data_IF_469755827861
#
_entry.id   IF_469755827861
#
_cell.length_a   1.000
_cell.length_b   1.000
_cell.length_c   1.000
_cell.angle_alpha   90.00
_cell.angle_beta   90.00
_cell.angle_gamma   90.00
#
_symmetry.space_group_name_H-M   'P 1'
#
loop_
_entity.id
_entity.type
_entity.pdbx_description
1 polymer ?
#
# COMPACT_ATOMS: atom_id res chain seq x y z
N UNK A 1 -6.64 16.34 -0.85
CA UNK A 1 -7.40 17.00 0.39
C UNK A 1 -8.52 16.29 0.88
N UNK A 2 -9.04 14.98 0.66
CA UNK A 2 -10.37 14.41 1.16
C UNK A 2 -9.55 13.79 2.25
N UNK A 3 -8.46 13.26 2.19
CA UNK A 3 -8.01 12.27 3.34
C UNK A 3 -7.94 13.02 4.96
N UNK A 4 -7.25 14.34 4.76
CA UNK A 4 -6.97 15.16 6.07
C UNK A 4 -8.19 15.46 6.50
N UNK A 5 -9.28 16.22 5.97
CA UNK A 5 -10.40 15.95 6.00
C UNK A 5 -11.08 14.90 7.06
N UNK A 6 -11.19 13.81 5.96
CA UNK A 6 -11.48 12.33 7.13
C UNK A 6 -11.05 11.71 8.26
N UNK A 7 -9.55 12.00 8.66
CA UNK A 7 -9.07 11.95 9.90
C UNK A 7 -9.31 12.94 10.93
N UNK A 8 -9.50 14.08 10.23
CA UNK A 8 -9.93 15.26 11.18
C UNK A 8 -11.24 14.64 11.52
N UNK A 9 -12.53 14.44 11.07
CA UNK A 9 -13.92 14.51 11.08
C UNK A 9 -13.99 13.31 12.04
N UNK A 10 -13.38 12.12 11.58
CA UNK A 10 -13.32 10.95 12.40
C UNK A 10 -12.61 10.39 13.67
N UNK A 11 -11.42 11.40 13.94
CA UNK A 11 -10.51 11.14 14.57
C UNK A 11 -9.60 9.79 14.18
N UNK A 12 -10.00 9.54 13.35
CA UNK A 12 -8.94 8.36 12.70
C UNK A 12 -6.71 8.76 12.59
N UNK A 13 -6.33 8.21 13.16
CA UNK A 13 -4.81 7.76 12.40
C UNK A 13 -5.22 6.94 11.56
N UNK A 14 -4.56 6.84 10.41
CA UNK A 14 -4.56 5.71 9.48
C UNK A 14 -3.34 5.97 8.32
N UNK A 15 -2.54 4.73 7.98
CA UNK A 15 -1.44 4.89 7.27
C UNK A 15 -2.08 5.05 5.74
N UNK A 16 -1.36 6.25 4.94
CA UNK A 16 -1.53 6.40 3.33
C UNK A 16 -0.77 5.93 2.35
N UNK A 17 -1.22 5.19 1.14
CA UNK A 17 0.23 4.33 0.91
C UNK A 17 -0.55 4.72 -0.79
N UNK A 18 0.57 5.90 -1.15
CA UNK A 18 0.55 6.59 -2.53
C UNK A 18 1.81 6.09 -3.05
N UNK A 19 1.85 5.41 -4.21
CA UNK A 19 2.88 5.04 -5.15
C UNK A 19 3.70 5.84 -5.10
N UNK A 20 2.99 7.41 -5.53
CA UNK A 20 3.76 8.49 -6.13
C UNK A 20 4.55 9.35 -5.32
N UNK A 21 4.25 8.86 -4.42
CA UNK A 21 5.10 10.06 -2.88
C UNK A 21 6.65 8.63 -2.52
N UNK A 22 6.48 7.49 -2.99
CA UNK A 22 7.29 6.57 -2.89
C UNK A 22 8.41 6.52 -3.40
N UNK A 23 8.31 6.54 -4.78
CA UNK A 23 9.29 7.07 -5.84
C UNK A 23 10.91 7.95 -5.45
N UNK A 24 9.70 9.23 -4.90
CA UNK A 24 10.63 10.66 -4.74
C UNK A 24 11.18 9.96 -3.05
N UNK A 25 11.83 9.16 -2.04
CA UNK A 25 12.37 8.79 -1.15
C UNK A 25 12.99 8.05 -1.87
N UNK A 26 13.64 7.58 -2.93
CA UNK A 26 14.86 7.16 -3.24
C UNK A 26 16.06 8.14 -3.58
N UNK A 27 17.09 8.00 -2.98
CA UNK A 27 18.63 8.29 -3.03
C UNK A 27 18.97 9.28 -4.16
N UNK A 28 18.77 8.12 -5.17
CA UNK A 28 19.05 8.10 -6.20
C UNK A 28 18.53 9.18 -7.55
N UNK A 29 17.45 9.25 -6.90
CA UNK A 29 15.70 10.07 -7.39
C UNK A 29 16.08 11.70 -8.09
N UNK A 30 15.96 12.06 -9.25
CA UNK A 30 16.14 13.55 -9.74
C UNK A 30 15.48 14.36 -10.13
N UNK A 31 14.03 13.61 -10.16
CA UNK A 31 13.27 14.14 -10.55
C UNK A 31 12.99 13.57 -12.34
N UNK A 32 14.30 13.37 -13.10
CA UNK A 32 13.75 13.08 -14.51
C UNK A 32 13.86 11.49 -14.86
N UNK A 33 14.50 11.14 -13.61
CA UNK A 33 14.56 9.31 -13.45
C UNK A 33 13.43 8.80 -12.90
N UNK A 34 12.16 9.60 -12.70
CA UNK A 34 10.52 8.78 -12.51
C UNK A 34 10.93 6.99 -12.76
N UNK A 35 10.66 7.00 -14.53
CA UNK A 35 10.20 5.56 -14.69
C UNK A 35 11.00 4.73 -14.29
N UNK A 36 12.53 5.20 -13.83
CA UNK A 36 13.35 3.51 -13.16
C UNK A 36 12.89 3.26 -12.40
N UNK A 37 12.72 4.27 -10.87
CA UNK A 37 11.89 3.81 -9.73
C UNK A 37 10.30 3.72 -9.48
N UNK A 38 9.75 3.65 -11.01
CA UNK A 38 8.27 3.21 -10.76
C UNK A 38 7.65 2.00 -10.83
N UNK A 39 8.80 0.83 -11.14
CA UNK A 39 9.22 -0.13 -10.77
C UNK A 39 8.93 -0.95 -9.10
N UNK A 40 10.45 -0.28 -8.49
CA UNK A 40 10.73 -0.72 -7.37
C UNK A 40 9.42 0.33 -6.75
N UNK A 41 8.72 1.28 -6.86
CA UNK A 41 8.02 1.71 -5.90
C UNK A 41 6.50 1.13 -5.46
N UNK A 42 6.23 0.12 -6.73
CA UNK A 42 4.90 -0.80 -6.65
C UNK A 42 5.35 -1.55 -5.68
N UNK A 43 6.42 -2.23 -5.74
CA UNK A 43 7.22 -3.13 -5.14
C UNK A 43 6.79 -2.79 -3.14
N UNK A 44 7.01 -1.77 -3.14
CA UNK A 44 7.69 -0.80 -1.91
C UNK A 44 6.08 -0.89 -1.31
N UNK A 45 4.83 -0.36 -2.52
CA UNK A 45 3.61 -0.31 -1.83
C UNK A 45 3.07 -1.64 -1.35
N UNK A 46 2.90 -2.46 -1.98
CA UNK A 46 3.15 -4.38 -1.82
C UNK A 46 3.32 -4.62 -0.26
N UNK A 47 4.79 -4.15 -0.11
CA UNK A 47 5.42 -4.35 0.73
C UNK A 47 4.54 -3.78 2.09
N UNK A 48 4.44 -2.57 2.15
CA UNK A 48 3.51 -1.70 2.76
C UNK A 48 2.21 -1.73 3.32
N UNK A 49 1.30 -2.47 2.02
CA UNK A 49 0.28 -2.76 2.04
C UNK A 49 0.28 -4.20 3.02
N UNK A 50 1.08 -5.37 2.56
CA UNK A 50 1.15 -6.59 3.15
C UNK A 50 1.39 -6.41 4.90
N UNK A 51 2.30 -5.58 5.50
CA UNK A 51 2.76 -4.83 6.45
C UNK A 51 1.67 -4.75 7.39
N UNK A 52 0.57 -3.55 6.66
CA UNK A 52 -0.39 -2.54 6.97
C UNK A 52 -1.68 -4.27 7.56
N UNK A 53 -1.92 -4.58 6.76
CA UNK A 53 -2.52 -5.61 6.79
C UNK A 53 -2.15 -6.53 8.17
N UNK A 54 -1.27 -7.15 8.33
CA UNK A 54 -0.28 -8.18 9.49
C UNK A 54 -0.41 -7.29 10.74
N UNK A 55 -0.57 -5.90 10.93
CA UNK A 55 -0.54 -5.72 11.80
C UNK A 55 -1.94 -4.48 11.86
N UNK A 56 -3.13 -5.41 11.55
CA UNK A 56 -4.35 -4.56 11.65
C UNK A 56 -4.69 -3.01 11.56
N UNK A 57 -3.56 -2.44 10.68
CA UNK A 57 -3.98 -1.04 11.32
C UNK A 57 -4.59 -0.58 9.66
N UNK A 58 -5.66 0.11 9.80
CA UNK A 58 -6.29 1.07 9.36
C UNK A 58 -5.62 2.23 8.52
N UNK A 59 -5.45 1.70 6.93
CA UNK A 59 -4.99 2.33 5.48
C UNK A 59 -5.89 3.33 4.64
N UNK A 60 -5.45 3.37 3.81
CA UNK A 60 -6.07 4.08 2.27
C UNK A 60 -4.92 3.85 1.64
N UNK A 61 -5.59 2.94 0.38
CA UNK A 61 -4.39 2.80 -0.40
C UNK A 61 -4.74 3.32 -1.97
N UNK A 62 -4.31 3.84 -2.11
CA UNK A 62 -4.13 4.75 -3.49
C UNK A 62 -3.49 3.93 -4.82
N UNK A 63 -4.46 3.40 -5.46
CA UNK A 63 -3.91 2.46 -6.44
C UNK A 63 -4.73 2.56 -7.64
N UNK A 64 -4.49 2.50 -9.06
CA UNK A 64 -5.17 1.99 -10.05
C UNK A 64 -5.73 0.77 -10.45
N UNK A 65 -7.01 1.16 -10.93
CA UNK A 65 -7.88 -0.69 -11.42
C UNK A 65 -7.61 -0.43 -12.60
N UNK A 66 -6.18 -0.19 -12.91
CA UNK A 66 -5.69 -0.40 -14.52
C UNK A 66 -5.61 -2.19 -14.34
N UNK A 67 -5.16 -2.63 -14.40
CA UNK A 67 -5.60 -4.31 -13.71
C UNK A 67 -6.13 -4.51 -12.80
N UNK A 68 -7.01 -4.39 -13.39
CA UNK A 68 -8.40 -5.80 -12.78
C UNK A 68 -7.86 -7.09 -11.68
N UNK A 69 -6.66 -7.82 -11.90
CA UNK A 69 -6.34 -8.86 -11.48
C UNK A 69 -6.18 -8.86 -10.04
N UNK A 70 -5.21 -7.81 -10.42
CA UNK A 70 -4.29 -7.01 -9.15
C UNK A 70 -5.23 -6.13 -8.05
N UNK A 71 -6.30 -5.44 -8.34
CA UNK A 71 -7.16 -4.45 -7.75
C UNK A 71 -7.94 -6.05 -7.07
N UNK A 72 -8.80 -7.07 -7.58
CA UNK A 72 -9.74 -7.88 -7.53
C UNK A 72 -8.53 -8.84 -6.00
N UNK A 73 -7.61 -8.74 -6.49
CA UNK A 73 -6.24 -9.65 -5.23
C UNK A 73 -5.85 -8.36 -4.09
N UNK A 74 -6.24 -7.23 -4.21
CA UNK A 74 -5.75 -6.20 -3.47
C UNK A 74 -7.07 -6.41 -2.10
N UNK A 75 -8.37 -6.29 -2.76
CA UNK A 75 -9.14 -6.35 -2.11
C UNK A 75 -9.85 -7.19 -1.73
N UNK A 76 -9.68 -8.37 -2.10
CA UNK A 76 -9.97 -9.96 -1.32
C UNK A 76 -8.99 -10.28 -0.21
N UNK A 77 -7.61 -9.84 -0.34
CA UNK A 77 -5.92 -9.87 0.74
C UNK A 77 -6.81 -8.56 1.99
N UNK A 78 -8.21 -7.64 1.62
CA UNK A 78 -8.44 -6.44 2.80
C UNK A 78 -9.24 -7.22 3.20
N UNK A 79 -10.14 -7.61 3.14
CA UNK A 79 -11.42 -9.14 3.15
C UNK A 79 -10.94 -9.93 4.33
N UNK A 80 -10.13 -10.75 3.57
CA UNK A 80 -9.53 -11.98 4.33
C UNK A 80 -9.25 -11.50 5.85
N UNK A 81 -9.73 -10.86 6.48
CA UNK A 81 -8.43 -10.36 7.51
C UNK A 81 -8.49 -11.17 8.92
N UNK A 82 -9.99 -12.44 8.70
CA UNK A 82 -9.95 -13.31 9.65
C UNK A 82 -8.79 -14.71 9.66
N UNK A 83 -8.02 -14.58 8.21
CA UNK A 83 -6.88 -15.64 7.72
C UNK A 83 -5.88 -15.50 8.89
N UNK A 84 -5.62 -13.91 9.00
CA UNK A 84 -4.28 -13.66 9.04
C UNK A 84 -3.89 -14.11 11.23
N UNK A 85 -4.79 -14.91 11.79
CA UNK A 85 -4.99 -14.93 13.11
C UNK A 85 -4.44 -16.22 13.50
N UNK A 86 -3.72 -17.03 12.00
CA UNK A 86 -3.24 -18.61 11.83
C UNK A 86 -1.53 -18.00 11.44
N UNK A 87 -0.30 -18.29 12.30
CA UNK A 87 0.90 -17.99 11.90
C UNK A 87 1.43 -18.74 10.95
N UNK A 88 1.24 -18.69 10.08
CA UNK A 88 1.81 -19.30 9.01
C UNK A 88 1.91 -19.05 7.16
N UNK A 89 2.33 -17.70 7.19
CA UNK A 89 2.64 -17.21 6.18
C UNK A 89 3.95 -15.96 6.11
N UNK A 90 5.11 -17.41 6.84
CA UNK A 90 6.45 -16.97 6.44
C UNK A 90 6.92 -17.34 4.63
N UNK A 91 6.58 -16.55 4.01
CA UNK A 91 7.07 -16.73 2.85
C UNK A 91 7.01 -15.74 1.28
N UNK A 92 7.60 -14.48 1.27
CA UNK A 92 7.74 -13.71 0.51
C UNK A 92 8.01 -14.41 -0.73
N UNK A 93 6.34 -13.93 -1.23
CA UNK A 93 6.49 -13.95 -2.73
C UNK A 93 6.52 -12.85 -3.24
N UNK A 94 8.58 -12.32 -3.38
CA UNK A 94 8.88 -11.69 -4.54
C UNK A 94 8.13 -12.27 -5.76
#
# INVERSE_FOLDING_TARGET
MIIKEFSSKYGVVHVFIENDELWKQFEAYDGLNSLLFKRPAVILVEAIHDRALKRLVSFVLDSTISNHDKAASNIQRSLDTELLRSDDFCSPRF
#
